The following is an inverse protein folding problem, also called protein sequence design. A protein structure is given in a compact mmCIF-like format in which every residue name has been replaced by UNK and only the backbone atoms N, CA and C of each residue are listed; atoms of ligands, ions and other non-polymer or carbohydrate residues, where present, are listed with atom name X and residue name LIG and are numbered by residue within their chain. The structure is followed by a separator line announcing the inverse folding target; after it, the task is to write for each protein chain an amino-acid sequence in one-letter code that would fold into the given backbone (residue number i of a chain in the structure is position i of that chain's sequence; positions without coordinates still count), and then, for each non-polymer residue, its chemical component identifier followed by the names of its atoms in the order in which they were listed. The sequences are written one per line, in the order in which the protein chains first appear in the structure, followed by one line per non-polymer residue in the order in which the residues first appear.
data_IF_853154536371
#
_entry.id   IF_853154536371
#
_cell.length_a   1.000
_cell.length_b   1.000
_cell.length_c   1.000
_cell.angle_alpha   90.00
_cell.angle_beta   90.00
_cell.angle_gamma   90.00
#
_symmetry.space_group_name_H-M   'P 1'
#
loop_
_entity.id
_entity.type
_entity.pdbx_description
1 polymer ?
#
# COMPACT_ATOMS: atom_id res chain seq x y z
N UNK A 1 -19.72 -6.67 10.92
CA UNK A 1 -18.30 -7.86 10.90
C UNK A 1 -16.82 -6.54 11.13
N UNK A 2 -16.92 -5.91 11.38
CA UNK A 2 -16.15 -4.86 11.69
C UNK A 2 -14.85 -5.25 10.90
N UNK A 3 -14.82 -5.51 9.36
CA UNK A 3 -13.70 -6.32 8.41
C UNK A 3 -13.69 -5.33 7.86
N UNK A 4 -12.84 -4.71 6.86
CA UNK A 4 -12.60 -3.84 5.78
C UNK A 4 -11.69 -4.69 4.80
N UNK A 5 -12.22 -5.20 3.76
CA UNK A 5 -11.60 -5.63 2.21
C UNK A 5 -11.27 -4.50 1.54
N UNK A 6 -9.86 -3.92 1.45
CA UNK A 6 -9.71 -3.51 0.19
C UNK A 6 -9.40 -4.03 -0.94
N UNK A 7 -9.40 -3.53 -1.92
CA UNK A 7 -9.37 -4.32 -3.43
C UNK A 7 -7.83 -3.99 -3.63
N UNK A 8 -7.59 -5.23 -4.40
CA UNK A 8 -5.90 -4.88 -4.76
C UNK A 8 -5.93 -3.54 -6.00
N UNK A 9 -5.00 -2.91 -5.17
CA UNK A 9 -4.34 -0.95 -5.31
C UNK A 9 -3.18 -1.09 -6.39
N UNK A 10 -3.02 -0.18 -7.40
CA UNK A 10 -1.69 -0.04 -8.23
C UNK A 10 -2.18 1.53 -7.95
N UNK A 11 -0.48 2.15 -8.54
CA UNK A 11 -0.05 3.38 -8.54
C UNK A 11 -0.69 4.02 -9.86
N UNK A 12 -1.78 4.54 -9.91
CA UNK A 12 -3.01 5.30 -10.75
C UNK A 12 -3.41 6.22 -11.07
N UNK A 13 -3.63 7.04 -11.90
CA UNK A 13 -4.23 8.41 -12.00
C UNK A 13 -5.71 8.43 -12.08
N UNK A 14 -6.13 9.37 -11.93
CA UNK A 14 -7.80 9.35 -12.15
C UNK A 14 -8.41 8.56 -13.63
N UNK A 15 -7.44 8.60 -14.49
CA UNK A 15 -7.29 8.03 -15.95
C UNK A 15 -7.29 6.59 -15.89
N UNK A 16 -6.70 5.99 -15.02
CA UNK A 16 -5.79 4.67 -15.26
C UNK A 16 -4.51 4.58 -15.86
N UNK A 17 -4.24 5.23 -15.75
CA UNK A 17 -2.74 5.23 -16.19
C UNK A 17 -1.79 5.25 -15.19
N UNK A 18 -0.38 4.50 -15.00
CA UNK A 18 0.51 3.85 -14.38
C UNK A 18 1.56 5.77 -13.77
N UNK A 19 1.42 5.63 -12.64
CA UNK A 19 2.58 7.06 -11.99
C UNK A 19 3.20 6.21 -11.46
N UNK A 20 4.27 7.23 -11.34
CA UNK A 20 5.57 7.23 -10.69
C UNK A 20 6.71 5.93 -11.61
N UNK A 21 6.36 5.87 -12.86
CA UNK A 21 6.89 5.04 -13.80
C UNK A 21 8.11 4.83 -13.42
N UNK A 22 9.16 3.57 -13.29
CA UNK A 22 10.26 3.45 -13.00
C UNK A 22 10.87 3.52 -11.56
N UNK A 23 9.71 4.24 -10.80
CA UNK A 23 10.23 4.72 -9.14
C UNK A 23 9.48 3.80 -8.68
N UNK A 24 9.79 2.60 -7.90
CA UNK A 24 9.19 1.14 -7.23
C UNK A 24 8.73 2.26 -5.63
N UNK A 25 9.77 3.00 -5.38
CA UNK A 25 9.24 3.90 -3.58
C UNK A 25 7.94 5.01 -4.00
N UNK A 26 7.59 5.85 -5.51
CA UNK A 26 6.88 6.32 -5.82
C UNK A 26 5.70 6.21 -5.83
N UNK A 27 5.93 4.66 -6.36
CA UNK A 27 4.56 3.67 -6.79
C UNK A 27 3.90 3.09 -5.23
N UNK A 28 4.89 2.79 -4.56
CA UNK A 28 4.26 2.02 -3.34
C UNK A 28 3.71 3.47 -2.42
N UNK A 29 4.38 4.55 -2.94
CA UNK A 29 3.97 5.68 -1.60
C UNK A 29 2.37 5.91 -2.18
N UNK A 30 2.47 5.74 -3.44
CA UNK A 30 0.83 6.20 -4.22
C UNK A 30 -0.28 5.29 -3.95
N UNK A 31 0.35 4.08 -3.89
CA UNK A 31 -0.38 2.60 -3.08
C UNK A 31 -1.01 2.81 -2.13
N UNK A 32 0.16 3.11 -0.84
CA UNK A 32 -0.53 3.32 -0.03
C UNK A 32 -1.37 4.36 0.76
N UNK A 33 -0.91 5.43 0.27
CA UNK A 33 -1.81 6.24 0.23
C UNK A 33 -3.60 6.44 0.01
N UNK A 34 -3.74 5.66 -1.18
CA UNK A 34 -4.62 5.51 -1.57
C UNK A 34 -5.31 4.29 -0.82
N UNK A 35 -4.83 3.58 -0.23
CA UNK A 35 -5.14 2.03 0.48
C UNK A 35 -5.93 2.89 2.15
N UNK A 36 -5.04 3.77 2.56
CA UNK A 36 -5.03 4.60 3.76
C UNK A 36 -6.39 5.44 3.69
N UNK A 37 -6.60 6.36 2.40
CA UNK A 37 -7.84 6.87 2.13
C UNK A 37 -9.02 6.08 2.38
N UNK A 38 -8.33 4.83 1.79
CA UNK A 38 -9.97 3.96 1.71
C UNK A 38 -10.40 3.21 3.40
N UNK A 39 -8.94 2.81 4.24
CA UNK A 39 -9.55 2.97 5.69
C UNK A 39 -9.92 3.93 6.10
N UNK A 40 -9.65 4.83 6.38
CA UNK A 40 -10.09 6.47 6.87
C UNK A 40 -11.38 6.16 6.48
N UNK A 41 -11.86 6.97 5.36
CA UNK A 41 -13.01 6.45 4.58
C UNK A 41 -14.16 5.63 5.68
N UNK A 42 -13.74 4.19 5.59
CA UNK A 42 -14.63 3.07 6.29
C UNK A 42 -14.22 3.46 7.85
N UNK A 43 -13.86 4.90 8.79
CA UNK A 43 -13.95 4.89 10.02
C UNK A 43 -12.60 4.23 10.65
N UNK A 44 -11.73 2.98 9.84
CA UNK A 44 -10.26 3.12 10.74
C UNK A 44 -9.24 3.49 10.33
N UNK A 45 -8.07 2.80 10.87
CA UNK A 45 -6.85 3.50 10.75
C UNK A 45 -6.05 3.15 10.28
N UNK A 46 -4.22 3.35 9.69
CA UNK A 46 -3.47 1.97 9.07
C UNK A 46 -2.53 1.26 10.50
N UNK A 47 -3.24 1.59 11.56
CA UNK A 47 -2.96 0.62 12.48
C UNK A 47 -3.93 -0.31 12.81
N UNK A 48 -5.15 -0.48 12.23
CA UNK A 48 -6.07 -1.83 12.15
C UNK A 48 -5.95 -2.33 11.28
N UNK A 49 -4.76 -2.09 10.25
CA UNK A 49 -4.29 -3.48 9.51
C UNK A 49 -3.82 -4.68 9.86
N UNK A 50 -4.21 -6.45 9.72
CA UNK A 50 -3.89 -7.35 10.41
C UNK A 50 -3.32 -7.53 8.98
N UNK A 51 -3.62 -7.79 7.86
CA UNK A 51 -2.65 -8.71 6.62
C UNK A 51 -2.54 -7.86 4.89
N UNK A 52 -1.03 -7.60 4.76
CA UNK A 52 -1.12 -6.96 3.22
C UNK A 52 -0.55 -8.08 2.09
N UNK A 53 -1.54 -8.17 1.04
CA UNK A 53 -0.99 -9.41 -0.14
C UNK A 53 0.12 -8.12 -1.30
N UNK A 54 1.29 -8.75 -1.37
CA UNK A 54 2.39 -8.00 -1.86
C UNK A 54 2.25 -8.24 -2.94
N UNK A 55 2.42 -7.95 -3.92
CA UNK A 55 2.68 -7.92 -5.43
C UNK A 55 4.01 -7.57 -6.03
N UNK A 56 5.18 -7.78 -6.29
CA UNK A 56 5.96 -6.89 -7.07
C UNK A 56 6.10 -7.86 -8.69
N UNK A 57 6.51 -7.05 -9.21
CA UNK A 57 7.27 -7.48 -10.71
C UNK A 57 8.72 -8.08 -10.76
N UNK A 58 9.57 -7.15 -9.81
CA UNK A 58 11.16 -7.60 -10.05
C UNK A 58 11.38 -7.81 -8.58
N UNK A 59 12.41 -8.50 -8.13
CA UNK A 59 12.87 -8.31 -6.68
C UNK A 59 14.15 -7.30 -6.54
N UNK A 60 14.81 -6.39 -7.60
CA UNK A 60 15.23 -5.51 -7.37
C UNK A 60 14.93 -4.12 -7.04
N UNK A 61 12.89 -4.18 -7.06
CA UNK A 61 12.41 -3.10 -6.33
C UNK A 61 12.20 -3.33 -4.79
N UNK A 62 12.72 -4.36 -4.47
CA UNK A 62 12.07 -5.17 -3.07
C UNK A 62 12.15 -4.27 -1.70
N UNK A 63 13.65 -3.99 -1.94
CA UNK A 63 14.08 -2.83 -0.44
C UNK A 63 13.47 -1.56 -0.53
N UNK A 64 13.25 -1.09 -1.91
CA UNK A 64 12.31 0.21 -2.10
C UNK A 64 10.95 0.20 -1.71
N UNK A 65 10.47 -0.86 -2.16
CA UNK A 65 8.91 -0.90 -1.66
C UNK A 65 8.67 -1.21 0.02
N UNK A 66 10.24 -2.19 0.53
CA UNK A 66 9.78 -2.25 1.97
C UNK A 66 10.50 -0.94 2.75
N UNK A 67 11.00 -0.11 2.27
CA UNK A 67 11.51 1.40 2.81
C UNK A 67 10.13 1.83 3.28
N UNK A 68 9.54 2.31 2.12
CA UNK A 68 8.28 3.17 2.06
C UNK A 68 7.29 2.46 2.53
N UNK A 69 7.15 1.21 2.64
CA UNK A 69 5.97 0.35 3.62
C UNK A 69 6.29 0.03 5.06
N UNK A 70 7.73 0.23 5.25
CA UNK A 70 7.93 0.90 6.91
C UNK A 70 7.37 2.05 7.37
N UNK A 71 7.45 3.05 6.49
CA UNK A 71 6.72 4.37 6.93
C UNK A 71 5.59 4.48 7.94
N UNK A 72 4.70 3.64 6.31
CA UNK A 72 3.41 3.65 6.74
C UNK A 72 2.61 2.87 7.78
N UNK A 73 3.57 1.68 7.98
CA UNK A 73 3.45 1.21 9.60
C UNK A 73 4.59 1.20 10.83
N UNK A 74 4.51 2.60 11.28
CA UNK A 74 5.45 2.58 12.41
C UNK A 74 5.56 1.57 13.33
N UNK A 75 4.41 1.33 14.12
CA UNK A 75 4.19 0.28 15.24
C UNK A 75 4.15 -1.38 14.81
N UNK A 76 3.30 -1.56 15.74
CA UNK A 76 3.09 -3.21 15.58
C UNK A 76 3.16 -3.56 13.67
N UNK A 77 3.81 -3.98 12.96
CA UNK A 77 3.21 -4.77 11.75
C UNK A 77 2.27 -5.48 11.17
N UNK A 78 1.47 -5.64 10.25
CA UNK A 78 0.31 -6.30 9.80
C UNK A 78 1.24 -7.47 9.12
N UNK A 79 0.96 -8.33 9.62
CA UNK A 79 0.96 -10.08 8.89
C UNK A 79 1.27 -9.39 7.29
N UNK A 80 2.21 -10.03 6.14
CA UNK A 80 2.30 -10.09 4.68
C UNK A 80 3.20 -11.11 4.18
N UNK A 81 2.90 -11.78 2.53
CA UNK A 81 3.48 -12.10 1.89
C UNK A 81 3.20 -11.48 0.66
#
# INVERSE_FOLDING_TARGET
DNIVYVSGTLAFDENNNVVCIGDAAGQTRHILETIKKVIETAGGTMDDVTFNSIFIKDWADYSAVNTVYAEYFPGDKPARF
#
